data_IF_404121754087
#
_entry.id   IF_404121754087
#
_cell.length_a   1.000
_cell.length_b   1.000
_cell.length_c   1.000
_cell.angle_alpha   90.00
_cell.angle_beta   90.00
_cell.angle_gamma   90.00
#
_symmetry.space_group_name_H-M   'P 1'
#
loop_
_entity.id
_entity.type
_entity.pdbx_description
1 polymer ?
#
# COMPACT_ATOMS: atom_id res chain seq x y z
N UNK A 1 24.67 18.69 4.56
CA UNK A 1 25.41 17.90 3.33
C UNK A 1 24.64 18.13 2.31
N UNK A 2 25.29 18.37 1.10
CA UNK A 2 24.49 18.69 -0.15
C UNK A 2 23.46 17.62 -0.08
N UNK A 3 21.83 18.39 -0.54
CA UNK A 3 20.79 17.40 -0.54
C UNK A 3 20.47 17.18 -2.22
N UNK A 4 20.95 17.52 -3.16
CA UNK A 4 20.60 17.94 -4.30
C UNK A 4 20.31 16.60 -4.68
N UNK A 5 19.05 16.07 -5.32
CA UNK A 5 18.77 14.77 -5.36
C UNK A 5 18.99 14.24 -6.83
N UNK A 6 19.30 12.91 -6.76
CA UNK A 6 19.86 12.29 -7.99
C UNK A 6 19.38 10.94 -8.37
N UNK A 7 19.06 11.48 -9.96
CA UNK A 7 18.04 10.55 -10.31
C UNK A 7 18.55 9.13 -10.55
N UNK A 8 19.41 8.87 -10.96
CA UNK A 8 20.45 7.73 -11.36
C UNK A 8 20.79 7.11 -9.50
N UNK A 9 20.99 7.80 -8.50
CA UNK A 9 20.95 6.78 -7.20
C UNK A 9 19.18 6.68 -6.42
N UNK A 10 18.02 7.06 -7.65
CA UNK A 10 16.84 6.42 -6.83
C UNK A 10 16.77 4.69 -7.41
N UNK A 11 17.15 3.98 -6.98
CA UNK A 11 17.25 2.85 -7.24
C UNK A 11 15.95 2.19 -6.53
N UNK A 12 15.33 2.49 -6.61
CA UNK A 12 14.09 1.68 -5.44
C UNK A 12 12.80 2.43 -5.67
N UNK A 13 11.77 3.19 -6.76
CA UNK A 13 10.89 3.39 -6.75
C UNK A 13 10.22 2.76 -8.26
N UNK A 14 8.87 2.39 -7.54
CA UNK A 14 8.13 1.56 -8.67
C UNK A 14 8.86 1.36 -10.30
N UNK A 15 8.74 0.87 -10.79
CA UNK A 15 9.13 0.72 -12.29
C UNK A 15 10.34 1.57 -12.48
N UNK A 16 11.48 1.29 -11.34
CA UNK A 16 12.61 1.54 -12.25
C UNK A 16 13.19 -0.02 -12.07
N UNK A 17 14.21 -0.46 -13.28
CA UNK A 17 14.89 -1.40 -13.44
C UNK A 17 15.89 -1.22 -13.07
N UNK A 18 16.32 -1.66 -11.64
CA UNK A 18 17.21 -1.28 -10.92
C UNK A 18 18.09 -2.70 -10.08
N UNK A 19 19.70 -2.92 -10.29
CA UNK A 19 19.75 -4.57 -9.69
C UNK A 19 19.92 -4.16 -8.14
N UNK A 20 19.68 -2.79 -7.47
CA UNK A 20 20.15 -3.20 -5.70
C UNK A 20 19.71 -2.19 -4.76
N UNK A 21 18.40 -1.46 -4.69
CA UNK A 21 18.02 -0.72 -3.96
C UNK A 21 16.76 -0.73 -3.30
N UNK A 22 16.74 -0.15 -2.26
CA UNK A 22 15.50 -0.33 -1.11
C UNK A 22 14.40 0.40 -0.68
N UNK A 23 13.06 0.77 -1.09
CA UNK A 23 11.99 1.37 -0.32
C UNK A 23 10.76 0.25 -0.34
N UNK A 24 11.09 -0.90 0.42
CA UNK A 24 10.20 -1.70 -0.20
C UNK A 24 9.32 -1.95 0.93
N UNK A 25 9.17 -1.59 2.34
CA UNK A 25 9.00 -2.17 3.94
C UNK A 25 7.79 -1.51 4.10
N UNK A 26 7.46 -0.60 3.72
CA UNK A 26 6.41 0.29 4.84
C UNK A 26 5.28 -0.63 4.23
N UNK A 27 4.67 -0.18 3.12
CA UNK A 27 3.43 -0.67 2.58
C UNK A 27 2.81 -1.93 1.91
N UNK A 28 4.20 -2.74 1.83
CA UNK A 28 4.35 -4.41 1.87
C UNK A 28 3.95 -4.72 2.64
N UNK A 29 5.02 -4.48 3.97
CA UNK A 29 4.68 -5.16 5.47
C UNK A 29 3.02 -4.70 5.77
N UNK A 30 2.68 -3.74 5.87
CA UNK A 30 1.23 -3.57 6.22
C UNK A 30 0.23 -4.47 5.38
N UNK A 31 0.48 -4.56 4.32
CA UNK A 31 -0.43 -5.66 3.51
C UNK A 31 -0.16 -7.13 3.84
N UNK A 32 0.98 -7.12 4.05
CA UNK A 32 1.48 -8.86 4.69
C UNK A 32 1.15 -9.21 6.14
N UNK A 33 1.67 -8.18 6.36
CA UNK A 33 1.67 -8.51 7.91
C UNK A 33 0.34 -8.26 8.88
N UNK A 34 -0.15 -7.58 8.07
CA UNK A 34 -1.52 -6.64 9.33
C UNK A 34 -2.97 -7.54 8.85
N UNK A 35 -2.89 -7.99 7.75
CA UNK A 35 -4.35 -8.66 7.46
C UNK A 35 -5.02 -9.52 8.60
N UNK A 36 -4.46 -10.44 9.54
CA UNK A 36 -5.11 -10.35 10.32
C UNK A 36 -6.07 -9.72 11.40
N UNK A 37 -5.55 -8.43 11.78
CA UNK A 37 -5.82 -7.22 12.30
C UNK A 37 -7.45 -6.50 11.68
N UNK A 38 -7.26 -6.79 10.72
CA UNK A 38 -8.90 -6.11 9.88
C UNK A 38 -9.55 -7.79 9.67
N UNK A 39 -9.07 -8.88 9.71
CA UNK A 39 -9.95 -10.23 9.79
C UNK A 39 -11.24 -9.88 10.63
N UNK A 40 -11.48 -9.35 11.38
CA UNK A 40 -12.15 -9.39 12.74
C UNK A 40 -13.67 -9.35 11.93
N UNK A 41 -13.99 -8.54 11.22
CA UNK A 41 -15.28 -8.96 10.50
C UNK A 41 -14.88 -8.08 8.94
N UNK A 42 -16.84 -8.27 8.31
CA UNK A 42 -16.57 -8.76 6.46
C UNK A 42 -16.35 -6.97 6.26
N UNK A 43 -16.70 -5.78 7.08
CA UNK A 43 -16.82 -4.13 6.97
C UNK A 43 -15.04 -3.94 7.14
N UNK A 44 -14.68 -4.09 8.21
CA UNK A 44 -13.24 -3.90 8.17
C UNK A 44 -12.28 -4.70 7.03
N UNK A 45 -12.83 -6.05 7.00
CA UNK A 45 -11.51 -6.68 6.09
C UNK A 45 -12.18 -6.57 4.20
N UNK A 46 -13.37 -5.94 4.11
CA UNK A 46 -13.14 -5.49 2.38
C UNK A 46 -12.36 -3.85 2.52
N UNK A 47 -12.75 -2.89 3.34
CA UNK A 47 -11.35 -1.82 3.73
C UNK A 47 -10.03 -2.25 3.34
N UNK A 48 -9.86 -3.22 4.37
CA UNK A 48 -8.40 -3.30 4.08
C UNK A 48 -8.18 -4.09 2.50
N UNK A 49 -8.82 -4.87 1.90
CA UNK A 49 -8.92 -5.02 0.08
C UNK A 49 -8.63 -4.06 -0.61
N UNK A 50 -9.64 -3.28 -0.36
CA UNK A 50 -9.44 -2.04 -1.18
C UNK A 50 -8.13 -0.69 -0.88
N UNK A 51 -7.79 -1.12 0.41
CA UNK A 51 -6.45 -0.47 0.38
C UNK A 51 -5.59 -1.34 -0.41
N UNK A 52 -5.48 -3.03 -0.39
CA UNK A 52 -4.25 -3.34 -0.70
C UNK A 52 -4.84 -3.18 -2.06
N UNK A 53 -5.51 -3.05 -2.63
CA UNK A 53 -6.00 -3.06 -4.03
C UNK A 53 -5.58 -2.25 -4.51
N UNK A 54 -5.43 -0.31 -4.07
CA UNK A 54 -5.14 1.07 -4.01
C UNK A 54 -3.65 0.60 -3.76
N UNK A 55 -3.11 -0.08 -3.12
CA UNK A 55 -1.44 0.02 -2.76
C UNK A 55 -1.17 -0.64 -4.36
N UNK A 56 -1.59 -2.07 -4.28
CA UNK A 56 -0.54 -2.51 -5.82
C UNK A 56 -1.25 -1.73 -6.83
N UNK A 57 -2.78 -0.54 -7.58
CA UNK A 57 -2.39 -0.10 -8.66
C UNK A 57 -1.15 0.97 -8.37
N UNK A 58 -1.15 1.72 -7.60
CA UNK A 58 0.21 2.79 -6.89
C UNK A 58 1.77 2.35 -7.15
N UNK A 59 1.90 0.90 -7.15
CA UNK A 59 3.15 0.34 -6.97
C UNK A 59 3.67 -0.82 -7.66
N UNK A 60 2.54 -1.33 -8.77
CA UNK A 60 2.75 -2.50 -9.83
C UNK A 60 2.46 -1.95 -10.96
N UNK A 61 3.10 -1.95 -11.78
CA UNK A 61 3.37 -1.35 -13.10
C UNK A 61 1.80 -2.49 -13.81
N UNK A 62 1.18 -1.77 -14.63
CA UNK A 62 0.40 -2.55 -15.39
C UNK A 62 -0.61 -3.17 -14.53
N UNK A 63 -0.79 -3.20 -13.40
CA UNK A 63 -1.90 -3.80 -11.89
C UNK A 63 -3.12 -2.74 -12.22
N UNK A 64 -4.56 -2.70 -12.58
CA UNK A 64 -5.52 -2.18 -12.80
C UNK A 64 -6.33 -2.26 -11.37
N UNK A 65 -6.30 -1.10 -11.14
CA UNK A 65 -7.11 -1.65 -10.06
C UNK A 65 -8.73 -1.66 -9.92
N UNK A 66 -9.22 -2.28 -8.83
CA UNK A 66 -10.78 -2.56 -9.37
C UNK A 66 -11.93 -1.77 -8.94
N UNK A 67 -13.06 -1.78 -8.63
CA UNK A 67 -13.93 -1.04 -7.79
C UNK A 67 -13.51 -1.22 -6.42
N UNK A 68 -14.35 -0.70 -5.31
CA UNK A 68 -14.02 -0.39 -4.41
C UNK A 68 -15.02 -1.72 -3.63
N UNK A 69 -14.77 -2.41 -2.52
CA UNK A 69 -16.41 -3.12 -1.92
C UNK A 69 -16.40 -2.81 -1.40
N UNK A 70 -16.26 -1.27 -0.28
CA UNK A 70 -16.57 -0.90 0.47
C UNK A 70 -17.32 0.80 -0.33
N UNK A 71 -18.42 0.74 0.22
CA UNK A 71 -19.39 2.11 0.06
C UNK A 71 -19.40 3.37 0.55
N UNK A 72 -19.09 3.13 2.11
CA UNK A 72 -18.96 4.38 2.86
C UNK A 72 -17.49 3.75 3.57
N UNK A 73 -16.71 5.01 3.65
CA UNK A 73 -15.79 5.19 5.02
C UNK A 73 -15.69 4.18 6.26
N UNK A 74 -15.02 3.32 6.06
CA UNK A 74 -14.69 2.13 7.53
C UNK A 74 -13.15 2.77 8.49
N UNK A 75 -13.80 2.86 9.78
CA UNK A 75 -12.46 2.76 10.53
C UNK A 75 -11.19 1.58 10.48
N UNK A 76 -10.08 2.16 11.01
CA UNK A 76 -9.28 0.57 11.52
C UNK A 76 -10.30 0.48 12.75
N UNK A 77 -10.32 -1.21 13.09
CA UNK A 77 -10.28 -2.26 14.17
C UNK A 77 -9.62 -0.90 15.62
N UNK A 78 -10.78 -0.77 16.72
CA UNK A 78 -10.91 0.05 17.61
C UNK A 78 -10.16 1.40 17.47
N UNK A 79 -10.68 2.56 16.53
CA UNK A 79 -10.60 3.93 16.12
C UNK A 79 -11.91 4.48 15.71
N UNK A 80 -11.77 5.55 15.61
CA UNK A 80 -13.42 6.31 14.82
C UNK A 80 -12.68 6.75 13.48
N UNK A 81 -13.47 7.25 13.02
CA UNK A 81 -13.43 7.87 11.63
C UNK A 81 -13.14 9.31 11.93
N UNK A 82 -13.34 9.65 12.68
CA UNK A 82 -13.20 11.34 13.51
C UNK A 82 -12.07 11.67 14.66
#
# INVERSE_FOLDING_TARGET
ADLSWDRDAACCVPDTDCPDCRHYAAGSALVTARMFRHATDPDSFKAWIDYVDTYLAVWVMGYEKGPNLSDNPIAPPGHEIY
#
